data_IF_400766046845
#
_entry.id   IF_400766046845
#
_cell.length_a   1.000
_cell.length_b   1.000
_cell.length_c   1.000
_cell.angle_alpha   90.00
_cell.angle_beta   90.00
_cell.angle_gamma   90.00
#
_symmetry.space_group_name_H-M   'P 1'
#
loop_
_entity.id
_entity.type
_entity.pdbx_description
1 polymer ?
#
# COMPACT_ATOMS: atom_id res chain seq x y z
N UNK A 1 -18.32 0.40 6.29
CA UNK A 1 -18.09 0.14 5.17
C UNK A 1 -17.33 -1.69 4.95
N UNK A 2 -18.09 -2.37 4.18
CA UNK A 2 -17.75 -3.61 4.17
C UNK A 2 -16.24 -3.46 3.39
N UNK A 3 -15.06 -4.32 3.76
CA UNK A 3 -13.71 -4.39 3.19
C UNK A 3 -13.81 -5.26 1.93
N UNK A 4 -13.29 -5.07 1.08
CA UNK A 4 -13.19 -5.56 -0.40
C UNK A 4 -12.40 -6.07 -0.79
N UNK A 5 -11.65 -6.18 0.14
CA UNK A 5 -9.99 -6.55 -0.41
C UNK A 5 -9.13 -7.84 0.25
N UNK A 6 -8.92 -8.64 -0.83
CA UNK A 6 -8.03 -9.63 -0.14
C UNK A 6 -6.66 -9.93 -0.85
N UNK A 7 -5.85 -10.25 0.18
CA UNK A 7 -4.26 -10.43 -0.24
C UNK A 7 -4.10 -11.30 -1.27
N UNK A 8 -5.00 -12.07 -1.43
CA UNK A 8 -4.82 -13.58 -1.93
C UNK A 8 -4.97 -13.19 -3.83
N UNK A 9 -5.92 -11.84 -3.65
CA UNK A 9 -5.68 -11.51 -4.89
C UNK A 9 -4.47 -11.14 -6.02
N UNK A 10 -4.56 -10.34 -7.33
CA UNK A 10 -3.30 -10.01 -7.82
C UNK A 10 -3.42 -8.26 -7.95
N UNK A 11 -4.01 -7.92 -7.32
CA UNK A 11 -3.61 -6.68 -6.99
C UNK A 11 -3.74 -5.56 -7.75
N UNK A 12 -4.49 -5.91 -9.89
CA UNK A 12 -4.24 -5.10 -10.83
C UNK A 12 -5.81 -4.61 -11.22
N UNK A 13 -6.67 -4.95 -10.43
CA UNK A 13 -8.11 -3.91 -10.70
C UNK A 13 -8.90 -3.96 -9.24
N UNK A 14 -9.38 -2.84 -9.21
CA UNK A 14 -10.40 -2.55 -7.88
C UNK A 14 -10.90 -3.92 -7.53
N UNK A 15 -11.68 -5.00 -8.81
CA UNK A 15 -12.34 -5.60 -8.18
C UNK A 15 -11.32 -6.85 -7.95
N UNK A 16 -9.88 -7.09 -7.79
CA UNK A 16 -9.01 -7.81 -7.50
C UNK A 16 -7.86 -7.23 -6.52
N UNK A 17 -8.78 -6.00 -5.72
CA UNK A 17 -7.66 -5.80 -4.87
C UNK A 17 -6.58 -5.91 -3.62
N UNK A 18 -5.65 -5.90 -3.44
CA UNK A 18 -5.03 -6.16 -2.16
C UNK A 18 -5.84 -5.55 -0.90
N UNK A 19 -6.27 -6.55 0.09
CA UNK A 19 -6.22 -5.69 1.26
C UNK A 19 -5.22 -5.22 1.83
N UNK A 20 -4.29 -5.44 1.99
CA UNK A 20 -3.40 -4.53 3.20
C UNK A 20 -1.96 -3.95 2.24
N UNK A 21 -1.60 -2.74 2.62
CA UNK A 21 -0.76 -2.00 1.88
C UNK A 21 0.46 -3.21 1.84
N UNK A 22 0.94 -3.63 3.21
CA UNK A 22 2.06 -4.40 3.22
C UNK A 22 2.26 -5.92 2.02
N UNK A 23 0.63 -6.02 2.03
CA UNK A 23 0.77 -6.84 0.45
C UNK A 23 1.03 -6.37 -0.54
N UNK A 24 0.55 -5.08 -1.12
CA UNK A 24 1.31 -4.46 -1.96
C UNK A 24 2.65 -4.20 -1.96
N UNK A 25 3.00 -3.71 -0.96
CA UNK A 25 4.95 -3.59 -0.94
C UNK A 25 5.93 -4.70 -1.19
N UNK A 26 4.97 -5.62 -0.74
CA UNK A 26 5.67 -7.01 -1.11
C UNK A 26 5.85 -7.85 -2.41
N UNK A 27 5.60 -6.67 -3.61
CA UNK A 27 5.09 -7.13 -4.80
C UNK A 27 5.58 -6.08 -6.15
N UNK A 28 5.57 -4.81 -5.33
CA UNK A 28 6.13 -3.82 -6.19
C UNK A 28 7.28 -3.65 -6.53
N UNK A 29 7.24 -3.77 -7.82
CA UNK A 29 8.96 -3.35 -8.56
C UNK A 29 9.25 -1.99 -8.96
N UNK A 30 10.65 -1.39 -9.26
CA UNK A 30 10.67 -0.16 -9.96
C UNK A 30 9.67 -0.10 -10.77
N UNK A 31 9.47 1.29 -10.71
CA UNK A 31 8.30 1.46 -12.07
C UNK A 31 6.80 1.29 -11.80
N UNK A 32 6.87 0.98 -10.97
CA UNK A 32 5.26 0.01 -10.46
C UNK A 32 4.44 1.71 -10.00
N UNK A 33 2.80 1.77 -9.90
CA UNK A 33 1.89 2.85 -9.04
C UNK A 33 1.32 2.31 -8.30
N UNK A 34 1.10 2.03 -6.87
CA UNK A 34 0.39 1.65 -6.05
C UNK A 34 -0.74 2.16 -5.80
N UNK A 35 -2.05 2.14 -6.26
CA UNK A 35 -3.44 3.31 -6.63
C UNK A 35 -3.97 2.82 -4.80
N UNK A 36 -4.23 3.63 -4.39
CA UNK A 36 -4.90 3.64 -3.02
C UNK A 36 -6.61 3.46 -2.96
N UNK A 37 -7.51 2.39 -2.58
CA UNK A 37 -8.91 2.97 -2.63
C UNK A 37 -9.51 3.27 -1.02
N UNK A 38 -10.67 3.43 -1.31
CA UNK A 38 -11.31 4.35 0.31
C UNK A 38 -10.97 2.82 1.50
N UNK A 39 -10.63 2.91 2.62
CA UNK A 39 -10.93 2.45 3.77
C UNK A 39 -9.59 3.20 4.91
N UNK A 40 -9.89 2.72 6.15
CA UNK A 40 -9.04 2.47 6.86
C UNK A 40 -7.90 1.32 7.28
N UNK A 41 -6.67 1.86 6.59
CA UNK A 41 -5.26 0.74 7.10
C UNK A 41 -4.79 1.23 8.49
N UNK A 42 -4.91 -0.66 8.83
CA UNK A 42 -4.36 -0.32 10.71
C UNK A 42 -3.94 -1.74 10.65
N UNK A 43 -2.39 -1.74 11.61
CA UNK A 43 -1.65 -2.15 11.87
C UNK A 43 -0.99 -2.51 13.36
N UNK A 44 -1.14 -3.55 13.94
CA UNK A 44 -0.23 -3.48 15.36
C UNK A 44 1.40 -3.88 15.01
N UNK A 45 1.56 -3.68 13.86
CA UNK A 45 3.14 -4.07 13.33
C UNK A 45 3.96 -2.86 13.67
N UNK A 46 5.14 -2.21 13.74
CA UNK A 46 5.81 -1.67 13.20
C UNK A 46 5.47 -0.70 12.69
N UNK A 47 4.92 -0.78 11.50
CA UNK A 47 4.01 -0.03 10.49
C UNK A 47 2.45 -0.08 9.81
N UNK A 48 2.26 0.30 9.62
CA UNK A 48 0.79 0.29 8.31
C UNK A 48 1.75 -0.58 6.98
N UNK A 49 3.01 -0.14 6.62
CA UNK A 49 3.46 -0.45 5.64
C UNK A 49 4.66 0.28 6.10
N UNK A 50 5.79 -0.60 5.84
CA UNK A 50 6.98 -0.74 5.46
C UNK A 50 7.48 -0.74 3.97
N UNK A 51 8.28 0.92 3.68
CA UNK A 51 8.46 0.65 2.13
C UNK A 51 9.95 0.40 2.43
N UNK A 52 10.48 -0.85 1.62
CA UNK A 52 11.74 -1.09 1.60
C UNK A 52 12.38 -1.33 0.23
N UNK A 53 11.76 -1.20 -0.95
CA UNK A 53 11.72 -1.60 -2.06
C UNK A 53 12.44 -0.04 -2.74
N UNK A 54 13.64 0.57 -3.30
CA UNK A 54 13.66 1.36 -3.66
C UNK A 54 13.58 1.10 -5.05
N UNK A 55 12.75 2.11 -5.85
CA UNK A 55 12.93 2.65 -6.85
C UNK A 55 14.25 2.94 -7.76
N UNK A 56 14.36 3.51 -9.21
CA UNK A 56 15.25 3.89 -9.90
C UNK A 56 15.02 5.18 -10.33
N UNK A 57 16.04 6.21 -11.02
CA UNK A 57 16.03 7.75 -11.41
C UNK A 57 15.17 7.56 -11.79
N UNK A 58 14.79 6.60 -12.93
CA UNK A 58 13.83 6.31 -14.24
C UNK A 58 12.80 5.93 -13.91
N UNK A 59 12.72 5.07 -12.82
CA UNK A 59 11.31 4.07 -12.63
C UNK A 59 11.08 3.89 -10.79
N UNK A 60 10.49 5.56 -10.82
CA UNK A 60 10.15 5.21 -9.53
C UNK A 60 9.12 4.42 -9.14
N UNK A 61 8.99 3.81 -7.99
CA UNK A 61 7.71 3.48 -7.14
C UNK A 61 6.52 4.39 -6.66
N UNK A 62 5.48 4.89 -7.30
CA UNK A 62 4.51 5.05 -6.80
C UNK A 62 3.64 5.21 -5.54
N UNK A 63 3.32 5.50 -4.68
CA UNK A 63 2.12 5.19 -3.71
C UNK A 63 1.35 6.26 -3.58
N UNK A 64 0.10 6.20 -4.39
CA UNK A 64 -1.19 7.45 -4.14
C UNK A 64 -2.37 7.01 -3.76
N UNK A 65 -3.04 7.66 -3.52
CA UNK A 65 -4.95 7.63 -3.68
C UNK A 65 -5.27 7.56 -5.13
N UNK A 66 -6.37 6.11 -5.18
CA UNK A 66 -7.04 6.35 -6.45
C UNK A 66 -7.59 7.07 -6.52
N UNK A 67 -7.86 7.84 -8.00
CA UNK A 67 -8.74 9.08 -8.10
C UNK A 67 -10.12 9.42 -7.37
N UNK A 68 -10.34 10.62 -6.64
CA UNK A 68 -11.25 10.99 -5.50
C UNK A 68 -11.65 10.12 -4.54
N UNK A 69 -10.91 8.83 -4.14
CA UNK A 69 -10.61 8.38 -3.09
C UNK A 69 -9.64 9.10 -1.81
N UNK A 70 -9.81 8.72 -0.49
CA UNK A 70 -9.31 9.48 0.09
C UNK A 70 -9.22 8.36 1.55
N UNK A 71 -7.98 7.62 1.75
CA UNK A 71 -7.24 6.36 2.33
C UNK A 71 -7.21 6.78 3.58
N UNK A 72 -7.12 6.28 4.55
CA UNK A 72 -7.03 6.96 6.11
C UNK A 72 -6.35 5.80 6.47
N UNK A 73 -4.45 6.08 7.32
CA UNK A 73 -3.44 5.41 7.87
C UNK A 73 -3.78 5.50 9.60
N UNK A 74 -4.45 4.74 10.02
CA UNK A 74 -4.53 4.56 11.31
C UNK A 74 -3.98 3.53 12.17
N UNK A 75 -2.46 3.88 12.09
CA UNK A 75 -1.67 3.11 13.23
C UNK A 75 -2.05 2.20 14.33
N UNK A 76 -1.76 0.86 15.08
CA UNK A 76 -2.04 0.82 16.13
C UNK A 76 -0.11 0.56 16.85
N UNK A 77 0.57 0.10 16.13
CA UNK A 77 2.15 0.10 16.62
C UNK A 77 2.58 1.28 16.25
N UNK A 78 4.07 1.75 16.02
CA UNK A 78 4.86 2.92 16.39
C UNK A 78 4.23 3.65 14.74
N UNK A 79 4.34 3.52 13.59
CA UNK A 79 4.27 4.04 12.47
C UNK A 79 2.86 3.96 11.73
N UNK A 80 2.52 4.91 10.62
CA UNK A 80 1.81 4.79 9.78
C UNK A 80 2.65 4.55 8.38
N UNK A 81 3.33 5.07 7.88
CA UNK A 81 4.19 4.84 6.78
C UNK A 81 6.26 4.42 7.60
N UNK A 82 6.43 3.93 7.20
CA UNK A 82 8.06 3.77 7.73
C UNK A 82 9.10 3.43 6.44
N UNK A 83 9.58 4.40 5.90
CA UNK A 83 10.76 4.32 4.86
C UNK A 83 12.21 3.71 5.16
N UNK A 84 12.64 2.58 4.55
CA UNK A 84 13.56 1.93 4.88
C UNK A 84 14.17 1.83 3.95
N UNK A 85 14.20 2.25 2.36
CA UNK A 85 15.04 1.81 1.98
C UNK A 85 15.99 2.57 1.03
N UNK A 86 16.92 1.92 0.45
CA UNK A 86 18.87 2.35 0.26
C UNK A 86 18.44 2.69 -1.03
#
# INVERSE_FOLDING_TARGET
MVETGDDCYDGKSENSAFKTLSKAESVVEPGDTVFIGNGIYTSSEIAVVEIRVSGSEDAWITWKALPGHQPEIHPKGWNGVLISGS
#
